data_IF_208029021390
#
_entry.id   IF_208029021390
#
_cell.length_a   1.000
_cell.length_b   1.000
_cell.length_c   1.000
_cell.angle_alpha   90.00
_cell.angle_beta   90.00
_cell.angle_gamma   90.00
#
_symmetry.space_group_name_H-M   'P 1'
#
loop_
_entity.id
_entity.type
_entity.pdbx_description
1 polymer ?
#
# COMPACT_ATOMS: atom_id res chain seq x y z
N UNK A 1 -15.96 11.06 7.96
CA UNK A 1 -14.77 10.44 8.06
C UNK A 1 -13.68 11.59 9.08
N UNK A 2 -13.52 10.67 10.13
CA UNK A 2 -12.67 11.22 11.23
C UNK A 2 -11.87 10.65 11.40
N UNK A 3 -10.37 11.32 11.05
CA UNK A 3 -8.73 10.91 11.29
C UNK A 3 -8.92 11.00 12.88
N UNK A 4 -8.03 10.24 13.27
CA UNK A 4 -7.23 9.96 15.15
C UNK A 4 -6.69 11.33 15.04
N UNK A 5 -6.53 12.30 15.90
CA UNK A 5 -5.45 13.48 15.90
C UNK A 5 -4.40 12.39 16.32
N UNK A 6 -3.05 12.61 16.08
CA UNK A 6 -1.63 11.81 16.27
C UNK A 6 -1.52 12.95 17.48
N UNK A 7 -1.27 12.12 18.96
CA UNK A 7 0.06 12.57 19.81
C UNK A 7 0.94 12.49 20.04
N UNK A 8 1.85 12.91 19.37
CA UNK A 8 3.25 13.11 19.05
C UNK A 8 4.12 11.97 20.36
N UNK A 9 4.00 12.68 21.62
CA UNK A 9 4.59 12.29 23.26
C UNK A 9 3.79 10.93 23.44
N UNK A 10 2.60 10.44 22.50
CA UNK A 10 2.40 8.84 22.80
C UNK A 10 2.71 8.09 21.99
N UNK A 11 2.88 8.60 20.42
CA UNK A 11 3.69 7.79 19.16
C UNK A 11 4.79 7.96 19.46
N UNK A 12 5.64 8.65 19.98
CA UNK A 12 7.05 8.25 20.20
C UNK A 12 7.33 7.75 21.30
N UNK A 13 6.44 7.20 22.34
CA UNK A 13 7.08 6.51 23.58
C UNK A 13 6.39 5.34 23.05
N UNK A 14 5.86 4.42 22.17
CA UNK A 14 5.24 3.31 21.49
C UNK A 14 6.38 2.48 20.60
N UNK A 15 6.61 1.97 20.51
CA UNK A 15 6.99 0.81 19.73
C UNK A 15 5.96 0.60 18.46
N UNK A 16 5.75 1.30 17.36
CA UNK A 16 5.00 1.23 15.96
C UNK A 16 5.26 0.05 15.71
N UNK A 17 3.83 -0.66 15.33
CA UNK A 17 4.06 -1.47 14.69
C UNK A 17 4.87 -1.80 13.20
N UNK A 18 5.34 -3.30 13.02
CA UNK A 18 5.77 -3.00 11.23
C UNK A 18 4.37 -2.77 10.70
N UNK A 19 5.37 -1.66 9.23
CA UNK A 19 4.74 -1.78 8.04
C UNK A 19 3.72 -2.78 7.62
N UNK A 20 2.66 -2.67 7.20
CA UNK A 20 2.36 -3.37 6.52
C UNK A 20 1.94 -3.31 4.93
N UNK A 21 1.84 -3.81 3.87
CA UNK A 21 2.23 -3.51 2.55
C UNK A 21 1.36 -4.77 1.71
N UNK A 22 0.55 -4.17 0.75
CA UNK A 22 0.08 -4.83 -0.10
C UNK A 22 -0.06 -5.48 -1.73
N UNK A 23 0.85 -4.65 -1.92
CA UNK A 23 2.09 -4.29 -3.39
C UNK A 23 3.87 -3.98 -2.41
N UNK A 24 4.30 -4.07 -3.11
CA UNK A 24 5.89 -3.84 -2.56
C UNK A 24 5.89 -2.21 -3.05
N UNK A 25 6.39 -2.14 -1.64
CA UNK A 25 6.02 -0.45 -1.37
C UNK A 25 4.60 0.23 -1.13
N UNK A 26 3.64 -0.60 -1.47
CA UNK A 26 2.09 -0.02 -1.54
C UNK A 26 1.74 -0.16 0.15
N UNK A 27 0.95 0.63 0.65
CA UNK A 27 0.38 0.54 1.73
C UNK A 27 -0.60 0.19 1.78
N UNK A 28 -1.57 -0.57 2.85
CA UNK A 28 -3.15 -0.87 2.39
C UNK A 28 -3.98 0.66 2.54
N UNK A 29 -4.97 0.94 2.05
CA UNK A 29 -6.05 1.67 2.32
C UNK A 29 -5.66 2.71 1.64
N UNK A 30 -4.39 2.81 0.65
CA UNK A 30 -3.76 3.80 -0.57
C UNK A 30 -4.17 3.53 -1.98
N UNK A 31 -4.23 4.51 -2.88
CA UNK A 31 -3.91 4.14 -4.22
C UNK A 31 -2.77 3.89 -4.91
N UNK A 32 -2.44 3.28 -5.54
CA UNK A 32 -1.52 3.43 -6.94
C UNK A 32 -1.51 3.28 -7.67
N UNK A 33 -0.54 3.20 -8.63
CA UNK A 33 -0.66 3.72 -9.72
C UNK A 33 0.42 3.11 -10.75
N UNK A 34 0.32 1.98 -11.61
CA UNK A 34 1.35 1.04 -12.66
C UNK A 34 1.35 1.66 -13.93
N UNK A 35 2.67 2.19 -14.15
CA UNK A 35 3.04 2.84 -15.89
C UNK A 35 4.10 2.25 -16.32
N UNK A 36 3.76 2.19 -17.97
CA UNK A 36 4.69 1.25 -18.51
C UNK A 36 4.28 1.62 -19.93
N UNK A 37 5.04 1.62 -20.80
CA UNK A 37 4.50 1.55 -22.50
C UNK A 37 3.78 0.44 -23.09
N UNK A 38 3.31 0.81 -24.34
CA UNK A 38 2.13 -0.10 -24.53
C UNK A 38 2.82 -1.88 -25.16
N UNK A 39 1.98 -2.41 -24.73
CA UNK A 39 2.80 -4.02 -25.12
C UNK A 39 3.05 -4.63 -23.76
N UNK A 40 4.04 -3.26 -22.58
CA UNK A 40 4.76 -4.17 -21.50
C UNK A 40 3.98 -4.92 -20.52
N UNK A 41 2.92 -5.65 -20.59
CA UNK A 41 2.31 -6.31 -19.74
C UNK A 41 1.26 -6.32 -18.83
N UNK A 42 1.65 -4.16 -18.51
CA UNK A 42 0.79 -4.03 -17.41
C UNK A 42 -0.54 -4.71 -17.08
N UNK A 43 -1.12 -5.29 -18.44
CA UNK A 43 -2.75 -5.69 -17.74
C UNK A 43 -2.38 -7.17 -17.40
N UNK A 44 -1.23 -7.88 -18.00
CA UNK A 44 -1.38 -9.30 -17.08
C UNK A 44 -0.62 -9.19 -15.79
N UNK A 45 0.36 -8.23 -15.40
CA UNK A 45 1.01 -7.92 -14.15
C UNK A 45 -0.24 -7.96 -13.23
N UNK A 46 -1.19 -6.71 -13.75
CA UNK A 46 -2.46 -6.40 -12.87
C UNK A 46 -3.54 -7.63 -12.69
N UNK A 47 -3.46 -8.34 -13.41
CA UNK A 47 -4.39 -9.81 -13.21
C UNK A 47 -3.82 -11.22 -12.42
N UNK A 48 -2.06 -10.85 -12.47
CA UNK A 48 -1.47 -11.76 -11.82
C UNK A 48 -1.14 -11.32 -10.16
N UNK A 49 -0.84 -10.45 -9.69
CA UNK A 49 -1.19 -9.82 -8.73
C UNK A 49 -2.18 -9.77 -8.06
N UNK A 50 -3.49 -9.49 -8.84
CA UNK A 50 -4.94 -9.63 -8.22
C UNK A 50 -5.37 -10.95 -8.05
N UNK A 51 -4.46 -12.20 -8.42
CA UNK A 51 -4.90 -13.72 -8.55
C UNK A 51 -4.30 -14.00 -6.57
N UNK A 52 -2.81 -13.34 -6.52
CA UNK A 52 -1.86 -13.50 -5.59
C UNK A 52 -2.51 -12.95 -4.63
N UNK A 53 -3.61 -11.72 -4.39
CA UNK A 53 -4.10 -11.00 -3.63
C UNK A 53 -5.33 -11.31 -2.67
N UNK A 54 -5.77 -12.06 -3.56
CA UNK A 54 -7.48 -12.54 -3.53
C UNK A 54 -7.63 -13.71 -2.86
#
# INVERSE_FOLDING_TARGET
MEFPVIRPSVAFSKILPPPVYVLPSLRPRTAGLIVAQEGAGKSFLALDDGFHLS
#
